data_IF_539742447661
#
_entry.id   IF_539742447661
#
_cell.length_a   1.000
_cell.length_b   1.000
_cell.length_c   1.000
_cell.angle_alpha   90.00
_cell.angle_beta   90.00
_cell.angle_gamma   90.00
#
_symmetry.space_group_name_H-M   'P 1'
#
loop_
_entity.id
_entity.type
_entity.pdbx_description
1 polymer ?
#
# COMPACT_ATOMS: atom_id res chain seq x y z
N UNK A 1 -7.25 -0.98 -11.14
CA UNK A 1 -7.46 0.41 -11.36
C UNK A 1 -6.71 1.33 -12.12
N UNK A 2 -5.34 1.41 -11.89
CA UNK A 2 -4.93 2.46 -13.49
C UNK A 2 -5.32 2.06 -14.56
N UNK A 3 -5.44 0.81 -15.20
CA UNK A 3 -6.00 0.58 -16.64
C UNK A 3 -7.32 1.19 -17.12
N UNK A 4 -8.28 0.66 -15.62
CA UNK A 4 -9.67 1.78 -16.01
C UNK A 4 -9.63 3.18 -16.15
N UNK A 5 -8.49 3.95 -15.68
CA UNK A 5 -8.55 5.29 -15.63
C UNK A 5 -8.00 5.67 -17.30
N UNK A 6 -6.89 4.99 -17.43
CA UNK A 6 -6.34 4.96 -18.71
C UNK A 6 -7.43 4.67 -20.05
N UNK A 7 -8.38 4.10 -19.70
CA UNK A 7 -9.37 3.58 -20.87
C UNK A 7 -10.43 4.64 -21.00
N UNK A 8 -10.49 6.22 -20.15
CA UNK A 8 -11.44 7.34 -20.29
C UNK A 8 -10.65 7.85 -21.15
N UNK A 9 -11.31 8.35 -21.98
CA UNK A 9 -10.65 9.05 -23.37
C UNK A 9 -10.44 10.85 -22.69
N UNK A 10 -8.84 11.06 -23.33
CA UNK A 10 -8.19 12.21 -22.79
C UNK A 10 -7.15 12.05 -21.91
N UNK A 11 -7.25 10.69 -20.59
CA UNK A 11 -6.36 10.23 -20.06
C UNK A 11 -4.75 9.69 -20.85
N UNK A 12 -4.28 10.39 -21.08
CA UNK A 12 -2.34 9.98 -21.18
C UNK A 12 -2.11 8.75 -20.79
N UNK A 13 -1.49 9.38 -19.51
CA UNK A 13 -0.96 8.67 -18.39
C UNK A 13 -1.84 8.46 -17.29
N UNK A 14 -1.91 7.09 -15.83
CA UNK A 14 -2.49 7.82 -14.85
C UNK A 14 -1.66 6.77 -13.50
N UNK A 15 -1.57 7.31 -12.51
CA UNK A 15 -1.30 6.66 -11.37
C UNK A 15 -2.63 6.28 -10.65
N UNK A 16 -2.76 4.84 -9.85
CA UNK A 16 -3.74 4.75 -9.20
C UNK A 16 -3.28 4.27 -7.25
N UNK A 17 -3.37 4.98 -6.41
CA UNK A 17 -3.29 4.61 -5.65
C UNK A 17 -4.11 4.04 -4.75
N UNK A 18 -3.82 3.70 -3.45
CA UNK A 18 -5.12 3.04 -2.27
C UNK A 18 -4.39 3.65 -1.28
N UNK A 19 -4.95 4.74 -0.46
CA UNK A 19 -4.42 4.83 1.05
C UNK A 19 -5.24 4.37 2.22
N UNK A 20 -4.86 3.59 2.67
CA UNK A 20 -5.56 2.53 3.88
C UNK A 20 -5.79 3.90 4.79
N UNK A 21 -6.77 4.07 5.63
CA UNK A 21 -7.59 5.12 6.09
C UNK A 21 -7.91 4.71 7.61
N UNK A 22 -7.82 3.41 7.51
CA UNK A 22 -7.92 2.31 9.09
C UNK A 22 -9.58 1.62 8.81
N UNK A 23 -9.79 1.06 9.82
CA UNK A 23 -11.50 -0.30 9.29
C UNK A 23 -11.96 -0.37 8.40
N UNK A 24 -10.72 -0.63 7.52
CA UNK A 24 -11.38 -1.30 6.17
C UNK A 24 -11.85 0.32 5.30
N UNK A 25 -11.64 1.08 5.44
CA UNK A 25 -11.84 2.45 4.33
C UNK A 25 -11.10 2.79 4.30
N UNK A 26 -10.83 3.13 2.47
CA UNK A 26 -9.80 3.35 1.91
C UNK A 26 -9.83 4.58 1.18
N UNK A 27 -8.94 5.50 1.03
CA UNK A 27 -8.97 6.68 -0.02
C UNK A 27 -8.11 6.74 -1.18
N UNK A 28 -9.06 6.81 -2.17
CA UNK A 28 -7.96 6.56 -3.75
C UNK A 28 -7.32 8.11 -4.21
N UNK A 29 -6.24 8.02 -4.48
CA UNK A 29 -5.50 8.51 -4.97
C UNK A 29 -5.26 8.52 -6.47
N UNK A 30 -5.86 9.49 -7.53
CA UNK A 30 -5.68 8.91 -8.73
C UNK A 30 -5.41 10.38 -9.91
N UNK A 31 -3.80 10.25 -9.96
CA UNK A 31 -3.15 11.08 -10.82
C UNK A 31 -2.84 10.73 -11.85
N UNK A 32 -3.33 11.77 -12.75
CA UNK A 32 -3.53 11.95 -14.43
C UNK A 32 -2.67 13.12 -15.41
N UNK A 33 -2.33 12.21 -16.04
CA UNK A 33 -1.69 13.59 -17.50
C UNK A 33 -3.05 13.32 -18.34
N UNK A 34 -3.27 14.41 -18.92
CA UNK A 34 -4.46 14.81 -19.64
C UNK A 34 -3.69 15.21 -20.84
N UNK A 35 -4.24 14.56 -21.85
CA UNK A 35 -3.99 15.42 -23.44
C UNK A 35 -4.73 16.58 -23.09
N UNK A 36 -3.88 17.54 -24.50
CA UNK A 36 -4.46 19.04 -24.87
C UNK A 36 -5.90 19.33 -25.50
N UNK A 37 -6.40 19.83 -24.88
CA UNK A 37 -7.82 20.09 -25.50
C UNK A 37 -9.11 19.41 -24.50
N UNK A 38 -8.20 18.34 -23.81
CA UNK A 38 -9.66 17.95 -22.56
C UNK A 38 -9.75 18.85 -21.50
N UNK A 39 -11.18 18.45 -20.68
CA UNK A 39 -11.47 18.85 -19.56
C UNK A 39 -11.13 18.45 -18.66
N UNK A 40 -10.15 18.98 -17.46
CA UNK A 40 -9.89 18.02 -16.22
C UNK A 40 -11.15 17.47 -15.65
N UNK A 41 -11.86 18.30 -15.49
CA UNK A 41 -13.29 18.07 -14.46
C UNK A 41 -14.20 17.15 -15.39
N UNK A 42 -14.61 17.05 -16.49
CA UNK A 42 -15.41 16.08 -16.92
C UNK A 42 -13.99 14.83 -16.86
N UNK A 43 -12.98 15.13 -17.18
CA UNK A 43 -12.05 12.99 -16.66
C UNK A 43 -12.24 12.95 -15.21
N UNK A 44 -12.25 14.08 -14.26
CA UNK A 44 -12.23 13.24 -12.90
C UNK A 44 -13.56 13.18 -12.48
N UNK A 45 -14.49 13.71 -12.68
CA UNK A 45 -16.26 13.54 -12.66
C UNK A 45 -16.24 12.01 -13.59
N UNK A 46 -15.90 11.30 -14.87
CA UNK A 46 -16.01 10.52 -14.77
C UNK A 46 -15.13 9.37 -14.31
N UNK A 47 -14.24 9.33 -13.66
CA UNK A 47 -13.24 8.68 -13.24
C UNK A 47 -13.90 8.06 -11.53
N UNK A 48 -14.52 9.48 -10.73
CA UNK A 48 -15.07 9.61 -9.95
C UNK A 48 -16.31 8.31 -9.72
N UNK A 49 -17.04 8.13 -11.50
CA UNK A 49 -18.62 7.73 -11.02
C UNK A 49 -17.94 6.40 -11.94
N UNK A 50 -16.77 5.59 -12.06
CA UNK A 50 -16.43 4.53 -12.78
C UNK A 50 -17.11 3.57 -11.09
N UNK A 51 -17.79 2.52 -11.50
CA UNK A 51 -17.98 1.71 -10.38
C UNK A 51 -17.22 1.23 -9.54
N UNK A 52 -15.53 1.06 -10.01
CA UNK A 52 -14.62 1.29 -9.16
C UNK A 52 -14.29 2.06 -7.75
N UNK A 53 -14.13 3.11 -8.46
CA UNK A 53 -14.38 4.38 -7.40
C UNK A 53 -15.34 4.97 -6.64
N UNK A 54 -16.29 4.98 -7.11
CA UNK A 54 -17.71 5.23 -6.84
C UNK A 54 -18.01 5.40 -4.80
N UNK A 55 -17.26 4.12 -4.78
CA UNK A 55 -17.89 3.38 -2.99
C UNK A 55 -16.45 4.04 -2.56
N UNK A 56 -15.65 4.40 -3.07
CA UNK A 56 -13.99 5.17 -1.56
C UNK A 56 -14.25 6.84 -2.27
N UNK A 57 -13.83 7.24 -1.10
CA UNK A 57 -13.27 8.90 -1.10
C UNK A 57 -12.13 8.70 -2.43
N UNK A 58 -12.08 9.96 -3.48
CA UNK A 58 -11.38 9.40 -4.37
C UNK A 58 -11.16 10.66 -5.43
N UNK A 59 -9.68 11.49 -4.90
CA UNK A 59 -9.34 12.61 -5.08
C UNK A 59 -8.31 12.39 -6.47
N UNK A 60 -8.78 13.12 -7.37
CA UNK A 60 -8.24 12.88 -8.78
C UNK A 60 -7.46 14.46 -8.82
N UNK A 61 -6.12 14.07 -9.64
CA UNK A 61 -4.56 15.00 -9.27
C UNK A 61 -4.79 15.17 -10.60
N UNK A 62 -4.79 16.17 -11.46
CA UNK A 62 -3.81 16.59 -12.68
C UNK A 62 -2.49 16.77 -12.28
N UNK A 63 -1.75 16.07 -12.93
CA UNK A 63 0.00 16.34 -13.02
C UNK A 63 0.48 16.25 -14.84
N UNK A 64 1.60 17.36 -14.54
CA UNK A 64 2.43 17.28 -15.89
C UNK A 64 3.15 15.83 -16.58
N UNK A 65 3.32 14.36 -15.48
CA UNK A 65 4.21 13.11 -15.17
C UNK A 65 3.72 12.87 -14.15
N UNK A 66 3.11 11.06 -14.75
CA UNK A 66 2.81 10.53 -14.04
C UNK A 66 4.22 9.41 -13.85
N UNK A 67 5.29 9.50 -14.63
CA UNK A 67 6.42 8.72 -14.65
C UNK A 67 7.30 9.24 -13.71
N UNK A 68 7.29 10.73 -13.29
CA UNK A 68 8.09 11.42 -11.95
C UNK A 68 7.57 11.00 -10.63
N UNK A 69 6.55 10.38 -10.64
CA UNK A 69 5.60 9.61 -9.47
C UNK A 69 5.74 8.59 -9.32
N UNK A 70 6.27 7.38 -10.13
CA UNK A 70 6.57 6.49 -9.91
C UNK A 70 7.57 5.62 -8.99
N UNK A 71 8.40 6.36 -8.59
CA UNK A 71 9.42 6.38 -7.29
C UNK A 71 8.84 6.64 -6.00
N UNK A 72 7.56 7.00 -5.89
CA UNK A 72 6.58 7.14 -5.03
C UNK A 72 6.03 5.55 -4.28
N UNK A 73 6.25 4.83 -5.29
CA UNK A 73 6.25 3.43 -5.21
C UNK A 73 5.11 2.87 -4.19
N UNK A 74 4.57 1.69 -3.91
CA UNK A 74 3.93 0.61 -3.15
C UNK A 74 4.58 0.84 -1.68
N UNK A 75 4.29 1.51 -0.86
CA UNK A 75 4.96 1.28 0.50
C UNK A 75 4.23 1.85 1.92
N UNK A 76 4.80 2.07 2.80
CA UNK A 76 4.16 2.87 4.02
C UNK A 76 5.29 3.48 4.28
N UNK A 77 5.11 4.87 4.56
CA UNK A 77 5.67 5.80 5.66
C UNK A 77 4.85 6.31 6.90
N UNK A 78 5.49 5.65 8.04
CA UNK A 78 4.85 5.48 9.42
C UNK A 78 5.72 6.46 10.10
N UNK A 79 5.46 7.46 10.76
CA UNK A 79 6.14 8.31 11.98
C UNK A 79 4.94 8.53 12.83
N UNK A 80 5.57 7.92 14.27
CA UNK A 80 4.94 8.11 15.31
C UNK A 80 6.07 8.86 16.46
N UNK A 81 5.42 10.09 16.80
CA UNK A 81 5.77 10.52 17.83
C UNK A 81 4.96 10.55 19.28
N UNK A 82 5.50 9.94 20.28
CA UNK A 82 5.05 9.83 21.82
C UNK A 82 5.77 10.28 22.78
N UNK A 83 5.61 10.37 24.16
CA UNK A 83 6.16 11.14 25.49
C UNK A 83 6.44 9.93 26.63
N UNK A 84 7.62 10.39 26.75
CA UNK A 84 8.42 9.71 27.73
C UNK A 84 8.18 10.35 29.15
N UNK A 85 7.56 10.53 29.92
CA UNK A 85 7.06 10.83 31.06
C UNK A 85 6.82 12.27 30.79
N UNK A 86 7.23 13.78 31.28
CA UNK A 86 7.11 15.22 30.41
C UNK A 86 7.59 15.67 29.36
N UNK A 87 8.57 14.76 28.64
CA UNK A 87 9.45 14.78 27.16
C UNK A 87 8.70 14.26 26.24
N UNK A 88 8.34 15.19 25.11
CA UNK A 88 8.32 14.54 23.45
C UNK A 88 9.17 14.30 22.76
N UNK A 89 10.24 13.62 23.24
CA UNK A 89 11.40 12.95 22.83
C UNK A 89 11.38 11.82 22.01
N UNK A 90 10.70 10.52 21.99
CA UNK A 90 10.21 9.61 21.10
C UNK A 90 10.09 10.16 19.69
N UNK A 91 10.25 8.91 19.01
CA UNK A 91 10.11 9.36 17.47
C UNK A 91 10.44 7.48 17.03
N UNK A 92 9.48 6.98 16.54
CA UNK A 92 9.45 5.59 15.79
C UNK A 92 9.62 6.40 14.37
N UNK A 93 9.98 6.08 13.47
CA UNK A 93 9.79 6.41 11.91
C UNK A 93 10.16 4.73 11.57
N UNK A 94 9.48 4.15 10.60
CA UNK A 94 9.52 3.19 9.64
C UNK A 94 9.32 3.40 8.31
N UNK A 95 9.68 2.84 7.39
CA UNK A 95 9.99 3.79 5.50
C UNK A 95 10.14 2.24 5.01
N UNK A 96 8.95 2.03 4.36
CA UNK A 96 9.22 0.80 3.24
C UNK A 96 8.97 1.04 1.64
N UNK A 97 9.41 0.59 1.01
CA UNK A 97 9.39 0.44 -0.63
C UNK A 97 9.13 -1.23 -1.43
N UNK A 98 8.12 -1.23 -1.58
CA UNK A 98 7.89 -2.53 -1.91
C UNK A 98 7.60 -2.78 -3.53
N UNK A 99 7.56 -3.86 -4.62
CA UNK A 99 6.36 -4.18 -5.54
C UNK A 99 6.02 -4.99 -4.80
N UNK A 100 4.70 -4.65 -5.09
CA UNK A 100 3.08 -5.31 -4.88
C UNK A 100 3.03 -6.89 -5.08
N UNK A 101 2.89 -6.83 -5.84
CA UNK A 101 3.25 -8.69 -6.49
C UNK A 101 4.02 -9.22 -5.83
N UNK A 102 5.49 -8.87 -5.89
CA UNK A 102 6.48 -9.80 -4.98
C UNK A 102 6.41 -9.65 -4.02
N UNK A 103 6.25 -8.40 -3.37
CA UNK A 103 5.73 -8.73 -1.52
C UNK A 103 4.97 -9.60 -1.34
N UNK A 104 3.66 -9.22 -1.79
CA UNK A 104 2.53 -10.83 -1.84
C UNK A 104 2.98 -11.95 -1.94
N UNK A 105 3.77 -12.13 -2.79
CA UNK A 105 4.25 -13.85 -3.01
C UNK A 105 4.97 -14.34 -1.97
N UNK A 106 6.03 -13.25 -1.68
CA UNK A 106 6.97 -13.57 -0.59
C UNK A 106 6.16 -13.70 1.11
N UNK A 107 5.02 -12.84 1.43
CA UNK A 107 4.61 -13.06 2.49
C UNK A 107 3.37 -14.47 2.26
N UNK A 108 2.91 -15.11 1.29
CA UNK A 108 2.33 -16.19 0.57
C UNK A 108 3.25 -17.25 1.59
N UNK A 109 4.45 -17.42 0.88
CA UNK A 109 5.48 -18.03 1.12
C UNK A 109 5.91 -18.33 2.85
N UNK A 110 6.28 -17.16 3.03
CA UNK A 110 6.47 -17.26 4.36
C UNK A 110 5.27 -17.73 5.53
N UNK A 111 4.23 -17.41 5.02
CA UNK A 111 3.08 -17.83 5.90
C UNK A 111 2.96 -19.15 5.88
N UNK A 112 3.00 -19.88 4.27
CA UNK A 112 2.76 -21.49 4.69
C UNK A 112 4.45 -21.75 5.16
N UNK A 113 5.29 -21.68 5.63
CA UNK A 113 6.02 -22.01 6.61
C UNK A 113 5.59 -22.19 7.91
N UNK A 114 5.08 -20.88 8.43
CA UNK A 114 4.65 -20.90 9.52
C UNK A 114 3.02 -21.50 9.78
N UNK A 115 2.31 -21.95 9.02
CA UNK A 115 1.50 -23.24 9.05
C UNK A 115 1.81 -24.10 9.00
N UNK A 116 2.91 -24.69 8.71
CA UNK A 116 3.61 -26.15 8.99
C UNK A 116 3.92 -26.05 10.48
N UNK A 117 4.65 -25.44 11.13
CA UNK A 117 4.86 -25.47 12.72
C UNK A 117 3.26 -24.76 13.52
N UNK A 118 2.57 -24.51 13.19
CA UNK A 118 0.92 -24.21 14.08
C UNK A 118 0.52 -25.22 13.97
N UNK A 119 -0.54 -25.04 15.30
CA UNK A 119 -1.58 -26.29 15.21
C UNK A 119 -2.87 -25.97 14.58
N UNK A 120 -3.27 -26.80 13.85
CA UNK A 120 -4.85 -26.58 13.31
C UNK A 120 -5.38 -25.41 13.67
N UNK A 121 -6.10 -24.36 13.05
CA UNK A 121 -6.57 -23.52 12.92
C UNK A 121 -6.68 -21.95 12.06
N UNK A 122 -7.14 -21.11 12.76
CA UNK A 122 -6.94 -19.50 11.71
C UNK A 122 -6.76 -18.67 12.50
N UNK A 123 -5.11 -17.64 11.76
CA UNK A 123 -4.43 -16.87 12.40
C UNK A 123 -4.60 -15.87 11.76
N UNK A 124 -4.52 -14.76 12.41
CA UNK A 124 -3.89 -13.26 12.21
C UNK A 124 -2.36 -13.51 11.78
N UNK A 125 -2.05 -12.64 11.30
CA UNK A 125 -0.82 -12.36 10.92
C UNK A 125 -0.04 -11.78 12.39
N UNK A 126 -0.93 -11.06 12.98
CA UNK A 126 -0.01 -10.95 14.57
C UNK A 126 -0.56 -11.80 15.42
N UNK A 127 -0.71 -12.77 15.50
CA UNK A 127 -0.77 -13.68 16.14
C UNK A 127 0.80 -15.07 15.65
N UNK A 128 1.07 -15.06 14.82
CA UNK A 128 2.21 -15.44 14.48
C UNK A 128 3.51 -15.21 14.72
N UNK A 129 4.19 -16.02 15.60
CA UNK A 129 5.67 -15.01 15.55
C UNK A 129 6.16 -14.95 14.72
N UNK A 130 6.81 -13.70 14.62
CA UNK A 130 8.00 -13.52 13.43
C UNK A 130 8.85 -14.15 12.93
N UNK A 131 9.67 -15.15 13.82
CA UNK A 131 10.32 -16.45 13.76
C UNK A 131 9.78 -17.28 12.72
N UNK A 132 8.41 -17.32 12.95
CA UNK A 132 7.97 -18.55 12.47
C UNK A 132 7.61 -18.09 10.62
N UNK A 133 8.17 -17.38 10.31
CA UNK A 133 7.81 -16.78 9.12
C UNK A 133 9.09 -17.14 8.57
N UNK A 134 10.39 -16.87 8.86
CA UNK A 134 11.72 -16.60 8.51
C UNK A 134 11.75 -18.59 7.91
N UNK A 135 12.64 -19.00 6.98
CA UNK A 135 13.48 -19.87 6.67
C UNK A 135 14.13 -20.48 7.05
N UNK A 136 14.24 -21.81 7.79
CA UNK A 136 15.16 -22.88 8.70
C UNK A 136 14.51 -23.01 9.90
N UNK A 137 15.74 -23.19 11.11
CA UNK A 137 15.38 -23.55 11.78
C UNK A 137 15.37 -22.23 12.73
N UNK A 138 14.62 -22.27 13.78
CA UNK A 138 13.95 -21.39 14.29
C UNK A 138 15.15 -21.23 15.10
N UNK A 139 15.61 -21.98 16.51
CA UNK A 139 16.51 -22.08 17.25
C UNK A 139 18.00 -21.51 16.40
N UNK A 140 18.15 -21.42 15.75
CA UNK A 140 19.43 -21.26 15.07
C UNK A 140 19.17 -19.69 14.77
N UNK A 141 17.83 -19.07 14.12
CA UNK A 141 17.28 -17.62 14.09
C UNK A 141 17.50 -16.78 15.49
N UNK A 142 17.12 -17.40 16.66
CA UNK A 142 16.86 -16.72 17.73
C UNK A 142 18.45 -17.09 18.37
N UNK A 143 19.19 -17.11 17.89
CA UNK A 143 20.90 -17.38 18.80
C UNK A 143 21.77 -15.96 17.35
N UNK A 144 21.19 -15.93 16.54
CA UNK A 144 21.25 -15.01 15.81
C UNK A 144 20.74 -13.41 15.74
N UNK A 145 19.53 -13.23 16.36
CA UNK A 145 18.98 -12.03 16.76
C UNK A 145 19.05 -11.72 17.81
N UNK A 146 19.56 -12.39 18.99
CA UNK A 146 19.41 -12.31 20.34
C UNK A 146 20.81 -12.12 20.31
#
# INVERSE_FOLDING_TARGET
>A
HTVAVKAIEGVRSALSMTIPMGTGVHRRMVYVEIEDGYDFDAIANAIRRDDYFAHDETHVVRVDSVEALKDVGHGVHLTRKGVSGMTHNQRISFDMQINNPALTGQILVAAARAAMRLQPGAYTMIEIPPVDLLPGDRDAWIGRIV
#
